data_IF_599265880570
#
_entry.id   IF_599265880570
#
_cell.length_a   1.000
_cell.length_b   1.000
_cell.length_c   1.000
_cell.angle_alpha   90.00
_cell.angle_beta   90.00
_cell.angle_gamma   90.00
#
_symmetry.space_group_name_H-M   'P 1'
#
loop_
_entity.id
_entity.type
_entity.pdbx_description
1 polymer ?
#
# COMPACT_ATOMS: atom_id res chain seq x y z
N UNK A 1 24.77 -40.21 -0.22
CA UNK A 1 23.77 -40.13 -0.25
C UNK A 1 22.98 -38.74 -0.82
N UNK A 2 22.63 -38.34 -1.88
CA UNK A 2 22.41 -36.82 -2.51
C UNK A 2 20.90 -36.86 -1.84
N UNK A 3 20.79 -35.90 -1.17
CA UNK A 3 18.88 -35.33 -0.68
C UNK A 3 18.43 -35.51 -2.12
N UNK A 4 16.83 -35.75 -2.40
CA UNK A 4 16.19 -35.31 -3.19
C UNK A 4 15.78 -34.36 -3.68
N UNK A 5 15.89 -33.35 -4.66
CA UNK A 5 15.83 -32.13 -5.20
C UNK A 5 15.08 -30.96 -4.24
N UNK A 6 13.62 -31.69 -3.97
CA UNK A 6 12.76 -31.10 -2.82
C UNK A 6 13.05 -30.80 -1.48
N UNK A 7 14.24 -31.60 -0.93
CA UNK A 7 14.90 -31.22 0.35
C UNK A 7 16.05 -30.38 0.62
N UNK A 8 16.39 -30.05 -0.72
CA UNK A 8 17.50 -29.09 -0.66
C UNK A 8 17.51 -27.92 -0.29
N UNK A 9 18.41 -27.41 0.64
CA UNK A 9 17.89 -25.84 0.91
C UNK A 9 17.69 -24.80 0.11
N UNK A 10 18.04 -24.98 -0.72
CA UNK A 10 17.38 -23.87 -2.59
C UNK A 10 16.76 -24.08 -2.45
N UNK A 11 15.69 -25.22 -2.81
CA UNK A 11 14.14 -25.31 -3.25
C UNK A 11 12.98 -24.97 -2.18
N UNK A 12 13.64 -25.11 -0.80
CA UNK A 12 12.73 -25.10 0.24
C UNK A 12 12.47 -23.62 0.49
N UNK A 13 13.37 -22.64 0.18
CA UNK A 13 13.60 -21.24 0.10
C UNK A 13 13.03 -20.84 -1.20
N UNK A 14 13.16 -21.20 -2.25
CA UNK A 14 12.26 -20.90 -3.92
C UNK A 14 10.87 -20.73 -3.31
N UNK A 15 10.41 -22.15 -2.90
CA UNK A 15 8.89 -22.05 -2.35
C UNK A 15 8.93 -21.47 -1.37
N UNK A 16 9.09 -21.49 0.19
CA UNK A 16 8.70 -20.56 0.60
C UNK A 16 8.47 -19.05 0.06
N UNK A 17 9.37 -18.33 -0.57
CA UNK A 17 9.24 -17.19 -1.26
C UNK A 17 8.15 -17.23 -2.05
N UNK A 18 8.04 -17.52 -3.12
CA UNK A 18 6.73 -18.20 -4.31
C UNK A 18 5.75 -18.53 -3.18
N UNK A 19 5.36 -18.83 -2.16
CA UNK A 19 3.81 -18.99 -1.08
C UNK A 19 3.87 -17.45 -1.07
N UNK A 20 4.81 -16.93 -0.73
CA UNK A 20 4.65 -15.39 0.08
C UNK A 20 4.21 -14.52 -0.75
N UNK A 21 5.11 -14.38 -1.85
CA UNK A 21 4.53 -13.22 -3.11
C UNK A 21 2.88 -13.71 -3.33
N UNK A 22 2.55 -15.09 -3.82
CA UNK A 22 1.47 -15.32 -3.61
C UNK A 22 0.14 -14.93 -3.00
N UNK A 23 0.34 -15.10 -1.67
CA UNK A 23 -0.26 -14.71 -0.51
C UNK A 23 -0.59 -13.09 -0.79
N UNK A 24 0.33 -12.36 -1.01
CA UNK A 24 0.56 -10.60 -1.17
C UNK A 24 -0.06 -10.43 -2.60
N UNK A 25 -0.01 -11.17 -3.37
CA UNK A 25 -0.78 -11.27 -4.95
C UNK A 25 -1.92 -11.19 -4.49
N UNK A 26 -2.51 -11.90 -3.97
CA UNK A 26 -4.36 -12.78 -3.87
C UNK A 26 -4.58 -11.31 -2.36
N UNK A 27 -3.97 -10.83 -1.52
CA UNK A 27 -4.06 -10.07 -0.69
C UNK A 27 -4.49 -8.78 -1.84
N UNK A 28 -3.56 -7.73 -2.13
CA UNK A 28 -3.43 -6.83 -3.40
C UNK A 28 -4.21 -7.15 -4.42
N UNK A 29 -4.67 -8.19 -4.91
CA UNK A 29 -5.86 -8.09 -6.09
C UNK A 29 -7.34 -8.17 -5.41
N UNK A 30 -7.18 -8.86 -4.31
CA UNK A 30 -8.73 -8.72 -3.52
C UNK A 30 -8.58 -7.30 -2.86
N UNK A 31 -7.87 -6.21 -2.43
CA UNK A 31 -7.84 -4.65 -2.23
C UNK A 31 -8.14 -3.78 -3.48
N UNK A 32 -7.21 -4.50 -4.88
CA UNK A 32 -7.63 -3.39 -6.18
C UNK A 32 -8.89 -3.85 -6.55
N UNK A 33 -9.53 -4.94 -6.86
CA UNK A 33 -10.94 -5.93 -7.37
C UNK A 33 -12.04 -4.92 -6.35
N UNK A 34 -11.84 -4.96 -5.00
CA UNK A 34 -12.93 -4.30 -4.20
C UNK A 34 -12.95 -2.78 -4.19
N UNK A 35 -11.36 -2.24 -4.39
CA UNK A 35 -11.48 -1.16 -4.44
C UNK A 35 -12.09 -0.16 -5.46
N UNK A 36 -11.82 -1.17 -7.33
CA UNK A 36 -12.43 -0.47 -8.09
C UNK A 36 -13.85 -0.64 -8.45
N UNK A 37 -14.45 -2.21 -7.96
CA UNK A 37 -15.93 -2.12 -8.25
C UNK A 37 -16.91 -1.29 -7.39
N UNK A 38 -16.16 -0.53 -6.11
CA UNK A 38 -16.96 0.45 -4.84
C UNK A 38 -16.90 1.67 -6.08
N UNK A 39 -15.76 1.64 -6.83
CA UNK A 39 -15.28 3.56 -7.16
C UNK A 39 -16.21 3.14 -8.30
N UNK A 40 -16.81 2.19 -9.31
CA UNK A 40 -17.29 2.17 -10.30
C UNK A 40 -19.42 2.03 -9.93
N UNK A 41 -19.08 1.45 -9.24
CA UNK A 41 -20.82 1.07 -8.67
C UNK A 41 -21.78 1.88 -7.14
N UNK A 42 -20.74 2.67 -6.32
CA UNK A 42 -21.46 2.78 -5.38
C UNK A 42 -20.66 4.64 -4.97
N UNK A 43 -21.77 5.65 -5.26
CA UNK A 43 -21.05 6.76 -4.68
C UNK A 43 -20.43 6.61 -3.39
N UNK A 44 -19.88 8.27 -2.91
CA UNK A 44 -19.57 8.59 -1.76
C UNK A 44 -19.59 8.12 -0.41
N UNK A 45 -21.34 8.01 -0.37
CA UNK A 45 -21.77 7.11 1.07
C UNK A 45 -21.35 5.77 1.24
N UNK A 46 -20.86 5.11 0.30
CA UNK A 46 -20.16 4.06 0.70
C UNK A 46 -18.56 3.64 0.58
N UNK A 47 -18.17 4.78 0.52
CA UNK A 47 -16.63 4.53 0.54
C UNK A 47 -15.98 4.61 2.00
N UNK A 48 -16.83 4.85 3.01
CA UNK A 48 -16.47 4.92 4.52
C UNK A 48 -16.57 3.51 4.89
N UNK A 49 -17.53 3.11 5.30
CA UNK A 49 -17.51 1.76 5.64
C UNK A 49 -16.33 0.59 4.93
N UNK A 50 -16.33 0.80 3.13
CA UNK A 50 -15.26 -0.08 2.40
C UNK A 50 -14.15 0.68 3.09
N UNK A 51 -13.63 1.94 3.41
CA UNK A 51 -12.26 2.19 3.72
C UNK A 51 -12.09 2.01 4.90
N UNK A 52 -12.51 1.51 5.99
CA UNK A 52 -12.49 0.95 6.88
C UNK A 52 -12.24 -0.48 7.21
N UNK A 53 -12.86 -1.30 6.42
CA UNK A 53 -12.76 -2.61 6.07
C UNK A 53 -11.55 -3.10 5.67
N UNK A 54 -11.28 -2.58 4.21
CA UNK A 54 -10.13 -2.38 3.37
C UNK A 54 -8.51 -1.94 4.07
N UNK A 55 -9.06 -0.05 4.34
CA UNK A 55 -7.92 0.12 4.92
C UNK A 55 -7.22 -1.06 6.19
N UNK A 56 -8.30 -1.50 6.40
CA UNK A 56 -7.50 -2.60 7.26
C UNK A 56 -6.80 -3.80 6.92
N UNK A 57 -6.90 -4.26 5.73
CA UNK A 57 -6.48 -5.03 5.35
C UNK A 57 -5.29 -4.46 4.14
N UNK A 58 -5.25 -3.61 4.22
CA UNK A 58 -4.09 -2.93 3.55
C UNK A 58 -2.77 -2.71 4.61
N UNK A 59 -3.22 -2.29 5.60
CA UNK A 59 -1.99 -2.10 6.50
C UNK A 59 -1.60 -3.43 6.68
N UNK A 60 -2.35 -4.62 6.92
CA UNK A 60 -1.97 -5.84 7.64
C UNK A 60 -0.74 -5.95 6.40
N UNK A 61 -1.28 -6.01 4.85
CA UNK A 61 -0.66 -6.24 3.54
C UNK A 61 0.79 -5.58 3.57
N UNK A 62 0.61 -4.11 4.01
CA UNK A 62 1.51 -3.12 4.17
C UNK A 62 2.64 -3.71 5.14
N UNK A 63 2.56 -3.78 6.20
CA UNK A 63 3.04 -4.44 7.51
C UNK A 63 3.53 -6.08 7.05
N UNK A 64 2.92 -6.94 6.37
CA UNK A 64 3.83 -8.27 5.98
C UNK A 64 4.79 -8.16 5.24
N UNK A 65 4.79 -6.68 3.69
CA UNK A 65 5.70 -6.56 3.04
C UNK A 65 7.27 -5.79 3.88
N UNK A 66 6.92 -5.60 4.82
CA UNK A 66 8.24 -5.26 5.41
C UNK A 66 9.01 -6.27 6.13
N UNK A 67 8.67 -7.55 5.72
CA UNK A 67 9.72 -8.90 6.10
C UNK A 67 10.24 -9.26 4.71
N UNK A 68 9.88 -8.77 3.13
CA UNK A 68 10.75 -8.44 2.46
C UNK A 68 12.38 -7.77 2.82
N UNK A 69 12.21 -6.45 3.55
CA UNK A 69 13.27 -6.25 3.80
C UNK A 69 14.00 -7.08 4.66
N UNK A 70 13.46 -7.62 5.41
CA UNK A 70 14.04 -8.96 5.70
C UNK A 70 15.08 -9.80 5.48
N UNK A 71 13.68 -10.36 4.12
CA UNK A 71 14.44 -11.43 3.23
C UNK A 71 15.21 -11.13 2.48
N UNK A 72 15.69 -9.80 2.26
CA UNK A 72 17.14 -9.02 1.58
C UNK A 72 18.04 -8.93 2.43
N UNK A 73 17.44 -8.41 3.62
CA UNK A 73 18.65 -7.99 4.57
C UNK A 73 19.50 -9.22 5.10
N UNK A 74 18.78 -10.55 5.00
CA UNK A 74 19.61 -12.11 5.25
C UNK A 74 19.79 -12.88 3.90
N UNK A 75 20.30 -11.99 2.78
CA UNK A 75 20.93 -11.78 1.91
C UNK A 75 19.95 -13.36 0.88
N UNK A 76 18.82 -13.70 1.29
CA UNK A 76 17.66 -15.15 0.99
C UNK A 76 17.15 -14.25 -0.93
N UNK A 77 16.76 -12.64 -1.11
CA UNK A 77 16.39 -12.28 -2.18
C UNK A 77 17.80 -11.25 -2.56
N UNK A 78 18.27 -11.40 -4.06
CA UNK A 78 19.03 -10.15 -4.66
C UNK A 78 18.58 -9.47 -5.15
N UNK A 79 18.41 -8.32 -4.08
CA UNK A 79 17.83 -6.91 -4.82
C UNK A 79 18.44 -5.77 -3.57
N UNK A 80 18.49 -4.86 -4.18
CA UNK A 80 19.29 -3.29 -3.31
C UNK A 80 18.27 -2.79 -1.96
N UNK A 81 19.08 -2.84 -0.68
CA UNK A 81 17.97 -2.68 0.31
C UNK A 81 17.27 -1.34 0.29
N UNK A 82 18.25 -0.39 -0.02
CA UNK A 82 18.04 1.21 0.22
C UNK A 82 16.28 1.56 -0.47
N UNK A 83 16.83 1.19 -1.81
CA UNK A 83 15.57 1.63 -2.70
C UNK A 83 14.11 0.98 -2.29
N UNK A 84 14.24 -0.30 -2.01
CA UNK A 84 12.94 -0.83 -1.42
C UNK A 84 12.76 -0.27 0.15
N UNK A 85 13.92 -0.04 1.04
CA UNK A 85 13.71 0.97 2.50
C UNK A 85 12.36 1.96 2.20
N UNK A 86 13.31 3.33 1.29
CA UNK A 86 12.67 4.06 0.75
C UNK A 86 11.27 3.92 0.92
N UNK A 87 11.11 3.23 -0.47
CA UNK A 87 9.99 2.94 -1.33
C UNK A 87 8.68 2.52 0.10
N UNK A 88 8.98 1.42 0.55
CA UNK A 88 8.09 0.83 1.45
C UNK A 88 7.79 2.21 2.81
N UNK A 89 8.73 2.81 2.94
CA UNK A 89 8.72 3.72 4.46
C UNK A 89 7.68 4.66 3.83
N UNK A 90 7.66 4.95 2.80
CA UNK A 90 7.44 6.26 2.06
C UNK A 90 5.54 6.02 2.41
N UNK A 91 5.60 4.80 1.73
CA UNK A 91 4.40 4.21 1.59
C UNK A 91 3.52 3.99 3.53
N UNK A 92 3.96 3.61 4.30
CA UNK A 92 3.77 3.49 5.64
C UNK A 92 3.46 4.60 5.97
N UNK A 93 4.25 5.83 6.03
CA UNK A 93 4.52 6.75 6.04
C UNK A 93 2.64 7.24 5.76
N UNK A 94 2.62 7.53 4.63
CA UNK A 94 0.94 7.71 3.81
C UNK A 94 0.10 7.45 4.85
N UNK A 95 0.46 6.00 4.70
CA UNK A 95 -0.91 5.46 4.89
C UNK A 95 -1.22 5.50 6.21
N UNK A 96 -0.09 5.77 7.64
CA UNK A 96 -0.34 5.86 8.78
C UNK A 96 -0.90 7.36 9.10
N UNK A 97 0.18 7.91 8.76
CA UNK A 97 0.31 9.79 9.11
C UNK A 97 -0.95 10.17 8.31
N UNK A 98 -0.74 10.16 6.94
CA UNK A 98 -2.14 11.14 5.61
C UNK A 98 -3.37 10.35 6.18
N UNK A 99 -3.30 9.09 5.32
CA UNK A 99 -4.83 8.67 5.71
C UNK A 99 -5.48 8.35 6.67
N UNK A 100 -4.89 7.82 7.59
CA UNK A 100 -5.29 7.20 9.18
C UNK A 100 -5.55 8.76 10.49
N UNK A 101 -5.00 9.88 9.66
CA UNK A 101 -4.49 10.88 10.74
C UNK A 101 -5.81 11.37 10.40
N UNK A 102 -7.21 11.83 9.37
CA UNK A 102 -7.73 12.21 8.50
C UNK A 102 -9.06 11.72 8.00
N UNK A 103 -9.81 11.60 8.93
CA UNK A 103 -10.87 10.79 8.05
C UNK A 103 -11.37 11.42 6.68
N UNK A 104 -11.40 13.23 7.06
CA UNK A 104 -12.32 13.59 5.92
C UNK A 104 -11.89 13.77 4.68
N UNK A 105 -10.19 13.66 4.70
CA UNK A 105 -9.44 12.50 3.79
C UNK A 105 -9.45 11.78 2.85
N UNK A 106 -9.64 10.67 3.71
CA UNK A 106 -10.42 9.41 3.28
C UNK A 106 -11.50 9.20 2.48
N UNK A 107 -11.55 10.10 2.23
CA UNK A 107 -13.40 9.88 1.49
C UNK A 107 -13.08 10.70 -0.07
N UNK A 108 -11.84 11.65 -0.06
CA UNK A 108 -11.61 12.09 -0.91
C UNK A 108 -11.16 11.10 -2.28
N UNK A 109 -12.20 11.03 -3.27
CA UNK A 109 -11.55 10.42 -4.96
C UNK A 109 -9.58 10.26 -5.02
N UNK A 110 -9.14 11.20 -4.74
CA UNK A 110 -7.56 11.20 -4.68
C UNK A 110 -6.87 10.38 -4.01
N UNK A 111 -7.83 9.77 -2.70
CA UNK A 111 -7.04 8.86 -2.12
C UNK A 111 -7.63 7.41 -2.54
N UNK A 112 -8.81 7.00 -2.84
CA UNK A 112 -9.03 5.85 -3.81
C UNK A 112 -8.32 6.33 -4.60
N UNK A 113 -8.03 6.83 -5.92
CA UNK A 113 -7.36 6.44 -7.19
C UNK A 113 -5.60 5.88 -6.13
N UNK A 114 -5.15 6.95 -5.75
CA UNK A 114 -3.87 6.28 -4.74
C UNK A 114 -4.00 4.80 -4.46
N UNK A 115 -4.79 4.57 -4.12
CA UNK A 115 -5.06 3.10 -3.28
C UNK A 115 -4.95 1.96 -4.30
N UNK A 116 -6.04 2.48 -5.30
CA UNK A 116 -5.81 1.76 -6.63
C UNK A 116 -4.63 1.15 -7.36
N UNK A 117 -3.79 2.42 -7.42
CA UNK A 117 -2.55 2.15 -8.25
C UNK A 117 -1.26 1.51 -7.11
N UNK A 118 -1.23 2.07 -6.15
CA UNK A 118 -0.84 1.14 -4.94
C UNK A 118 -0.80 -0.22 -5.31
N UNK A 119 -2.20 -0.87 -5.06
CA UNK A 119 -2.39 -2.26 -5.35
C UNK A 119 -2.04 -2.47 -6.72
N UNK A 120 -2.45 -1.37 -7.88
CA UNK A 120 -1.70 -2.30 -8.94
C UNK A 120 -0.55 -2.55 -9.25
N UNK A 121 0.68 -1.50 -8.63
CA UNK A 121 1.71 -1.33 -8.94
C UNK A 121 2.10 -2.71 -7.71
N UNK A 122 1.75 -3.04 -6.33
CA UNK A 122 1.80 -4.26 -5.83
C UNK A 122 1.75 -5.65 -6.28
N UNK A 123 0.79 -5.79 -6.77
CA UNK A 123 0.04 -6.69 -8.21
C UNK A 123 1.34 -7.51 -9.35
N UNK A 124 1.32 -6.51 -9.73
CA UNK A 124 2.69 -6.47 -11.19
C UNK A 124 4.51 -6.56 -10.42
N UNK A 125 4.27 -5.84 -9.86
CA UNK A 125 5.68 -6.34 -8.78
C UNK A 125 6.03 -7.58 -8.11
N UNK A 126 4.49 -8.39 -7.26
CA UNK A 126 4.50 -9.83 -6.95
C UNK A 126 4.54 -10.61 -8.26
N UNK A 127 3.63 -10.36 -9.05
CA UNK A 127 3.48 -11.56 -10.35
C UNK A 127 5.70 -11.41 -10.79
N UNK A 128 6.15 -10.29 -10.89
CA UNK A 128 7.27 -10.56 -11.69
C UNK A 128 8.10 -10.99 -10.65
N UNK A 129 8.14 -10.88 -9.22
CA UNK A 129 8.77 -11.49 -7.66
C UNK A 129 8.90 -13.33 -8.07
N UNK A 130 7.28 -13.29 -8.26
CA UNK A 130 6.84 -14.57 -8.04
C UNK A 130 7.26 -15.31 -9.89
N UNK A 131 7.76 -14.82 -10.84
CA UNK A 131 8.19 -15.58 -11.75
C UNK A 131 9.56 -15.41 -12.03
N UNK A 132 10.41 -14.23 -10.96
CA UNK A 132 11.76 -14.34 -10.80
C UNK A 132 12.50 -15.67 -10.37
N UNK A 133 11.50 -16.16 -9.35
CA UNK A 133 11.76 -17.16 -8.25
C UNK A 133 11.51 -18.48 -9.24
N UNK A 134 10.68 -18.69 -10.41
CA UNK A 134 10.41 -19.71 -11.07
C UNK A 134 11.42 -20.01 -12.06
N UNK A 135 12.40 -18.39 -12.47
CA UNK A 135 13.69 -18.68 -13.29
C UNK A 135 12.58 -17.85 -14.93
N UNK A 136 11.53 -17.36 -15.19
CA UNK A 136 10.99 -17.14 -15.98
C UNK A 136 11.05 -15.71 -16.13
N UNK A 137 11.79 -14.52 -17.24
CA UNK A 137 11.70 -13.52 -17.30
C UNK A 137 10.76 -12.77 -18.68
N UNK A 138 10.12 -12.01 -18.27
CA UNK A 138 9.36 -11.61 -19.44
C UNK A 138 9.42 -9.84 -19.47
N UNK A 139 10.36 -9.72 -20.31
CA UNK A 139 10.27 -8.35 -20.73
C UNK A 139 9.66 -7.17 -20.59
N UNK A 140 8.39 -7.17 -20.89
CA UNK A 140 7.42 -6.40 -20.42
C UNK A 140 7.14 -6.30 -18.99
N UNK A 141 7.19 -7.21 -18.27
CA UNK A 141 6.63 -7.24 -17.01
C UNK A 141 7.77 -6.37 -16.25
N UNK A 142 9.02 -6.75 -16.58
CA UNK A 142 9.95 -6.33 -16.04
C UNK A 142 9.84 -5.29 -16.00
N UNK A 143 9.45 -4.23 -17.29
CA UNK A 143 9.38 -2.88 -18.20
C UNK A 143 8.00 -2.31 -17.25
N UNK A 144 6.89 -3.10 -17.06
CA UNK A 144 5.88 -2.07 -15.97
C UNK A 144 6.01 -2.28 -14.95
N UNK A 145 6.84 -3.43 -14.30
CA UNK A 145 7.54 -3.28 -12.93
C UNK A 145 8.68 -1.97 -12.45
N UNK A 146 9.10 -1.55 -13.43
CA UNK A 146 10.38 -0.65 -13.42
C UNK A 146 9.27 0.69 -13.70
N UNK A 147 8.07 0.72 -14.23
CA UNK A 147 7.77 2.27 -14.75
C UNK A 147 6.55 2.40 -13.65
N UNK A 148 5.92 1.50 -13.70
CA UNK A 148 4.36 1.81 -12.89
C UNK A 148 4.81 2.77 -11.23
N UNK A 149 6.26 3.06 -11.04
CA UNK A 149 6.13 3.67 -9.85
C UNK A 149 6.15 5.24 -10.12
N UNK A 150 6.75 5.94 -11.47
CA UNK A 150 6.29 6.81 -11.77
C UNK A 150 5.36 7.43 -11.74
N UNK A 151 4.14 7.06 -12.38
CA UNK A 151 2.54 8.22 -11.63
C UNK A 151 2.04 7.55 -10.37
N UNK A 152 3.04 7.15 -9.41
CA UNK A 152 2.52 6.57 -7.95
C UNK A 152 2.85 7.79 -7.39
N UNK A 153 4.41 8.53 -7.57
CA UNK A 153 4.84 9.84 -6.72
C UNK A 153 3.69 11.33 -6.89
N UNK A 154 4.01 11.66 -8.17
CA UNK A 154 3.15 12.30 -8.00
C UNK A 154 1.44 12.67 -7.55
N UNK A 155 1.16 11.26 -7.60
CA UNK A 155 -0.25 11.03 -6.24
C UNK A 155 -0.20 10.85 -4.96
N UNK A 156 0.96 10.77 -4.60
CA UNK A 156 1.52 10.73 -3.50
C UNK A 156 1.33 11.89 -3.07
N UNK A 157 2.42 12.66 -3.51
CA UNK A 157 2.50 14.30 -3.43
C UNK A 157 0.74 14.70 -3.32
N UNK A 158 0.26 14.59 -4.38
CA UNK A 158 -1.17 15.23 -4.15
C UNK A 158 -1.85 14.54 -2.98
N UNK A 159 -1.50 13.70 -2.49
CA UNK A 159 -2.39 13.53 -1.32
C UNK A 159 -2.03 14.14 0.14
N UNK A 160 -0.63 14.23 -0.03
CA UNK A 160 0.12 14.85 1.15
C UNK A 160 -0.03 16.48 1.17
N UNK A 161 -0.12 16.92 -0.27
CA UNK A 161 -0.34 18.21 -0.31
C UNK A 161 -2.11 18.66 0.37
N UNK A 162 -2.84 17.50 -0.05
CA UNK A 162 -4.04 17.65 0.46
C UNK A 162 -4.32 17.82 1.73
N UNK A 163 -4.05 16.82 2.68
CA UNK A 163 -3.33 16.57 4.14
C UNK A 163 -2.65 17.67 4.65
N UNK A 164 -2.00 18.46 4.01
CA UNK A 164 -1.32 19.71 4.37
C UNK A 164 -2.63 20.82 4.51
N UNK A 165 -3.54 21.22 3.73
CA UNK A 165 -4.88 21.91 3.44
C UNK A 165 -5.71 21.71 4.55
N UNK A 166 -5.78 20.31 4.84
CA UNK A 166 -6.69 20.60 5.75
C UNK A 166 -6.78 20.37 7.15
N UNK A 167 -5.52 20.02 7.58
CA UNK A 167 -4.64 20.14 8.60
C UNK A 167 -4.68 21.58 9.14
N UNK A 168 -4.25 22.43 8.05
CA UNK A 168 -3.84 23.93 8.33
C UNK A 168 -5.65 24.22 8.88
N UNK A 169 -6.78 23.95 7.92
CA UNK A 169 -7.93 24.03 8.01
C UNK A 169 -8.85 24.31 9.25
N UNK A 170 -7.81 22.73 9.98
CA UNK A 170 -8.70 22.13 10.95
C UNK A 170 -7.92 22.81 12.04
N UNK A 171 -6.84 23.61 11.87
CA UNK A 171 -6.11 24.23 13.11
C UNK A 171 -6.46 25.62 13.20
N UNK A 172 -7.41 26.28 12.31
CA UNK A 172 -7.87 27.43 12.31
C UNK A 172 -8.89 27.43 12.31
N UNK A 173 -9.89 26.57 12.52
CA UNK A 173 -11.39 25.88 13.13
C UNK A 173 -11.42 25.77 14.21
N UNK A 174 -10.38 25.13 14.75
CA UNK A 174 -9.71 25.22 16.19
C UNK A 174 -9.47 26.12 17.35
N UNK A 175 -9.04 27.03 16.04
CA UNK A 175 -8.74 28.48 16.54
C UNK A 175 -9.40 29.55 16.76
N UNK A 176 -10.76 29.42 16.11
CA UNK A 176 -11.80 30.08 16.21
C UNK A 176 -12.49 29.58 17.50
N UNK A 177 -12.75 28.53 16.78
CA UNK A 177 -13.33 27.87 18.34
C UNK A 177 -13.40 28.00 19.28
N UNK A 178 -11.69 28.16 19.22
CA UNK A 178 -11.45 28.63 21.16
C UNK A 178 -11.73 29.83 21.42
N UNK A 179 -11.60 30.64 20.15
CA UNK A 179 -11.82 32.52 20.92
C UNK A 179 -13.14 32.35 21.22
N UNK A 180 -14.10 31.66 20.02
CA UNK A 180 -15.49 31.91 20.77
C UNK A 180 -16.11 30.75 21.58
N UNK A 181 -15.80 30.61 23.08
CA UNK A 181 -16.47 30.02 23.79
C UNK A 181 -17.95 29.71 23.83
N UNK A 182 -18.38 28.98 23.05
CA UNK A 182 -19.97 28.44 23.34
C UNK A 182 -20.32 28.77 24.55
N UNK A 183 -20.93 29.66 24.91
CA UNK A 183 -21.63 30.00 26.78
C UNK A 183 -22.62 28.56 26.76
N UNK A 184 -22.17 27.26 27.24
CA UNK A 184 -23.57 26.68 27.96
C UNK A 184 -24.74 27.06 28.43
N UNK A 185 -25.56 27.74 28.19
CA UNK A 185 -26.68 28.43 28.35
C UNK A 185 -27.59 26.79 29.40
N UNK A 186 -26.78 27.11 30.81
CA UNK A 186 -27.63 25.82 31.72
C UNK A 186 -29.08 25.93 31.76
N UNK A 187 -29.77 24.94 30.97
CA UNK A 187 -31.20 25.24 31.79
C UNK A 187 -31.65 24.24 32.90
#
# INVERSE_FOLDING_TARGET
MALPAWLQPRYRKNTYLFIYYLIQFCGHSWIFTNMTVRFFSFGEDSMVDTFYAIGLVMRLCQSISLLELLHIYVGIEPSHLFPRFLQLTERIIILFVVITSQEEVQEKYVVCVLFIFWNLLDMVRYTYSMLSVVGISYTVLTWLSQTLWMPVYPLCVLAEGMYYTYSHLYSERRDVLGVFPFKKKKM
#
